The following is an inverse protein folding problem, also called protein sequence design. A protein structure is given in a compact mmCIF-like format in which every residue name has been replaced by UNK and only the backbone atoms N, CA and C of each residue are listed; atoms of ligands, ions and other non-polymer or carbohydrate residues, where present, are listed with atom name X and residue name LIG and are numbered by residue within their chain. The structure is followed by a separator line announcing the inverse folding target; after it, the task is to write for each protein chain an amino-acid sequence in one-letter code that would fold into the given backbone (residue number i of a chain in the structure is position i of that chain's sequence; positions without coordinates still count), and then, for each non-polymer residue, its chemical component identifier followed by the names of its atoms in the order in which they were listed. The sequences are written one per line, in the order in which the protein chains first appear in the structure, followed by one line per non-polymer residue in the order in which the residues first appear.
data_IF_075763491794
#
_entry.id   IF_075763491794
#
_cell.length_a   1.000
_cell.length_b   1.000
_cell.length_c   1.000
_cell.angle_alpha   90.00
_cell.angle_beta   90.00
_cell.angle_gamma   90.00
#
_symmetry.space_group_name_H-M   'P 1'
#
loop_
_entity.id
_entity.type
_entity.pdbx_description
1 polymer ?
#
# COMPACT_ATOMS: atom_id res chain seq x y z
N UNK A 1 15.20 -14.57 10.13
CA UNK A 1 14.35 -15.74 9.91
C UNK A 1 12.71 -14.56 10.19
N UNK A 2 12.01 -14.61 9.71
CA UNK A 2 10.65 -13.95 9.98
C UNK A 2 9.92 -14.39 11.58
N UNK A 3 9.43 -13.99 12.35
CA UNK A 3 8.56 -14.63 12.84
C UNK A 3 7.22 -13.87 12.84
N UNK A 4 6.43 -15.18 12.79
CA UNK A 4 4.61 -14.55 12.82
C UNK A 4 3.75 -15.40 13.95
N UNK A 5 2.78 -15.19 14.49
CA UNK A 5 1.78 -15.57 15.38
C UNK A 5 0.65 -15.65 15.16
N UNK A 6 -0.26 -16.71 15.35
CA UNK A 6 -1.89 -16.39 15.45
C UNK A 6 -2.29 -15.75 16.42
N UNK A 7 -3.33 -15.14 16.08
CA UNK A 7 -4.37 -14.23 16.98
C UNK A 7 -5.47 -14.25 17.09
N UNK A 8 -6.18 -13.80 17.90
CA UNK A 8 -7.48 -13.33 18.08
C UNK A 8 -8.11 -12.55 17.76
N UNK A 9 -8.71 -12.58 16.29
CA UNK A 9 -9.12 -11.27 15.33
C UNK A 9 -10.11 -10.90 15.87
N UNK A 10 -10.80 -10.43 15.73
CA UNK A 10 -11.79 -9.21 15.71
C UNK A 10 -12.78 -8.82 14.50
N UNK A 11 -13.52 -9.42 14.38
CA UNK A 11 -14.14 -9.16 12.90
C UNK A 11 -15.85 -9.38 12.80
N UNK A 12 -16.02 -9.13 11.78
CA UNK A 12 -17.26 -8.56 11.49
C UNK A 12 -18.27 -9.85 11.52
N UNK A 13 -19.42 -10.47 12.13
CA UNK A 13 -20.35 -11.52 11.56
C UNK A 13 -20.74 -11.73 10.01
N UNK A 14 -20.69 -12.28 9.38
CA UNK A 14 -20.75 -12.60 8.10
C UNK A 14 -21.90 -11.65 7.48
N UNK A 15 -23.14 -11.63 7.61
CA UNK A 15 -24.23 -11.18 7.05
C UNK A 15 -23.47 -9.16 7.16
N UNK A 16 -22.58 -8.81 7.85
CA UNK A 16 -22.37 -7.42 8.39
C UNK A 16 -20.90 -7.19 7.19
N UNK A 17 -20.08 -7.48 6.74
CA UNK A 17 -18.94 -7.45 6.68
C UNK A 17 -18.80 -6.48 5.28
N UNK A 18 -19.92 -6.70 4.65
CA UNK A 18 -19.93 -5.63 3.46
C UNK A 18 -20.24 -4.08 4.14
N UNK A 19 -20.91 -4.25 5.02
CA UNK A 19 -21.01 -3.07 5.84
C UNK A 19 -20.21 -2.43 6.51
N UNK A 20 -19.26 -3.20 7.08
CA UNK A 20 -18.19 -3.27 7.88
C UNK A 20 -16.90 -2.53 7.04
N UNK A 21 -16.70 -3.52 6.16
CA UNK A 21 -15.25 -3.55 5.08
C UNK A 21 -14.93 -2.11 4.51
N UNK A 22 -13.98 -1.26 4.25
CA UNK A 22 -13.89 -0.29 3.87
C UNK A 22 -12.77 -0.09 3.24
N UNK A 23 -12.65 0.81 2.50
CA UNK A 23 -10.95 1.16 1.53
C UNK A 23 -9.85 1.83 3.18
N UNK A 24 -8.76 1.43 2.51
CA UNK A 24 -7.78 1.91 3.75
C UNK A 24 -7.67 3.85 3.78
N UNK A 25 -7.58 4.26 5.18
CA UNK A 25 -7.62 5.75 5.00
C UNK A 25 -6.60 6.43 4.27
N UNK A 26 -5.97 6.11 3.42
CA UNK A 26 -4.86 6.82 3.20
C UNK A 26 -5.52 6.91 1.30
N UNK A 27 -6.43 6.51 0.89
CA UNK A 27 -6.77 6.37 -0.42
C UNK A 27 -8.20 7.13 -0.72
N UNK A 28 -8.69 8.08 0.56
CA UNK A 28 -9.53 9.07 0.05
C UNK A 28 -9.31 10.37 1.10
N UNK A 29 -10.00 11.52 1.10
CA UNK A 29 -10.19 12.60 1.70
C UNK A 29 -11.48 12.15 2.68
N UNK A 30 -11.48 13.28 4.05
CA UNK A 30 -12.82 12.89 4.67
C UNK A 30 -14.00 13.28 4.76
N UNK A 31 -13.95 14.08 3.47
CA UNK A 31 -15.39 14.28 2.24
C UNK A 31 -15.56 13.32 1.50
N UNK A 32 -14.98 12.42 0.87
CA UNK A 32 -15.04 10.67 0.51
C UNK A 32 -15.42 10.51 1.30
N UNK A 33 -14.84 9.94 2.67
CA UNK A 33 -15.20 9.19 3.67
C UNK A 33 -16.51 8.80 4.10
N UNK A 34 -16.75 10.80 4.20
CA UNK A 34 -18.08 11.01 4.77
C UNK A 34 -19.68 10.66 3.81
N UNK A 35 -18.89 11.05 2.62
CA UNK A 35 -20.03 10.25 1.34
C UNK A 35 -20.01 8.97 1.31
N UNK A 36 -19.65 8.31 2.00
CA UNK A 36 -19.26 6.60 1.30
C UNK A 36 -19.99 5.90 2.47
N UNK A 37 -19.75 6.84 3.83
CA UNK A 37 -20.24 5.93 4.90
C UNK A 37 -21.79 6.64 5.40
N UNK A 38 -21.84 7.61 4.46
CA UNK A 38 -23.54 7.77 4.52
C UNK A 38 -24.29 6.61 4.82
N UNK A 39 -25.45 6.86 5.90
CA UNK A 39 -26.26 5.99 6.13
C UNK A 39 -26.21 4.87 6.88
N UNK A 40 -24.81 4.62 6.73
CA UNK A 40 -24.33 3.41 7.03
C UNK A 40 -23.27 3.89 8.33
N UNK A 41 -23.94 3.45 9.57
CA UNK A 41 -23.38 3.47 10.96
C UNK A 41 -22.43 2.61 11.18
N UNK A 42 -22.50 1.42 10.41
CA UNK A 42 -21.38 0.24 10.52
C UNK A 42 -20.55 0.32 9.80
N UNK A 43 -20.08 1.49 9.07
CA UNK A 43 -18.94 1.71 8.23
C UNK A 43 -17.51 2.05 9.27
N UNK A 44 -16.88 1.05 8.84
CA UNK A 44 -15.43 0.85 9.83
C UNK A 44 -14.56 2.49 9.49
N UNK A 45 -15.46 3.63 8.34
CA UNK A 45 -14.75 4.76 8.38
C UNK A 45 -14.94 5.57 9.67
N UNK A 46 -16.17 5.37 10.67
CA UNK A 46 -16.35 6.03 11.81
C UNK A 46 -15.31 5.51 13.10
N UNK A 47 -14.25 4.66 12.57
CA UNK A 47 -12.97 4.25 13.47
C UNK A 47 -12.04 4.61 12.92
N UNK A 48 -11.70 4.28 11.46
CA UNK A 48 -10.50 4.88 10.95
C UNK A 48 -10.38 6.32 10.39
N UNK A 49 -11.74 6.99 9.95
CA UNK A 49 -11.42 8.72 9.67
C UNK A 49 -13.06 8.87 10.68
N UNK A 50 -12.98 9.03 11.95
CA UNK A 50 -13.61 9.38 12.85
C UNK A 50 -14.15 10.87 13.20
N UNK A 51 -13.27 11.25 12.15
CA UNK A 51 -13.86 12.88 11.68
C UNK A 51 -14.88 13.45 11.24
N UNK A 52 -15.58 12.44 11.01
CA UNK A 52 -16.77 12.60 9.84
C UNK A 52 -18.19 12.65 10.58
N UNK A 53 -17.60 12.13 11.59
CA UNK A 53 -18.96 12.12 13.22
C UNK A 53 -18.66 13.71 13.54
N UNK A 54 -18.35 14.18 13.08
CA UNK A 54 -18.15 15.98 13.46
C UNK A 54 -18.54 17.00 12.09
N UNK A 55 -18.32 18.13 12.48
CA UNK A 55 -18.74 18.81 11.30
C UNK A 55 -18.01 18.91 10.40
N UNK A 56 -18.24 19.67 9.34
CA UNK A 56 -17.19 19.26 8.26
C UNK A 56 -16.05 20.43 8.20
N UNK A 57 -14.94 20.31 7.80
CA UNK A 57 -13.98 21.42 8.28
C UNK A 57 -13.43 20.90 9.96
N UNK A 58 -13.76 20.03 10.62
CA UNK A 58 -12.76 19.81 11.77
C UNK A 58 -11.56 18.84 11.38
N UNK A 59 -10.68 19.29 12.24
CA UNK A 59 -9.48 19.18 11.71
C UNK A 59 -9.49 17.42 12.07
N UNK A 60 -8.83 16.37 11.52
CA UNK A 60 -8.68 15.11 11.83
C UNK A 60 -7.51 14.74 12.57
N UNK A 61 -6.96 15.69 13.09
CA UNK A 61 -5.66 15.59 14.35
C UNK A 61 -6.39 16.19 15.69
N UNK A 62 -7.97 16.90 15.78
CA UNK A 62 -8.32 17.18 16.74
C UNK A 62 -8.42 15.72 17.98
N UNK A 63 -7.88 16.27 19.49
CA UNK A 63 -8.16 15.33 20.07
C UNK A 63 -9.45 14.64 20.57
N UNK A 64 -10.63 15.18 20.08
CA UNK A 64 -11.56 14.70 20.27
C UNK A 64 -12.15 13.79 19.06
N UNK A 65 -11.71 13.83 17.56
CA UNK A 65 -11.43 12.86 16.78
C UNK A 65 -10.78 10.93 17.56
N UNK A 66 -9.95 11.31 17.97
CA UNK A 66 -9.14 9.99 18.57
C UNK A 66 -9.56 9.58 19.66
N UNK A 67 -10.69 10.27 20.42
CA UNK A 67 -11.87 9.71 21.42
C UNK A 67 -12.61 9.26 20.89
N UNK A 68 -13.68 9.80 19.90
CA UNK A 68 -14.28 9.32 19.11
C UNK A 68 -13.97 7.75 18.53
N UNK A 69 -12.88 7.38 18.17
CA UNK A 69 -12.21 6.58 17.30
C UNK A 69 -12.61 5.60 18.57
N UNK A 70 -12.17 5.25 19.71
CA UNK A 70 -11.66 4.47 20.94
C UNK A 70 -13.51 4.45 20.68
N UNK A 71 -14.47 5.26 21.41
CA UNK A 71 -16.00 5.41 21.08
C UNK A 71 -16.78 4.69 20.50
N UNK A 72 -16.20 4.62 19.34
CA UNK A 72 -16.83 3.68 18.19
C UNK A 72 -16.58 2.50 18.04
N UNK A 73 -14.79 2.25 18.36
CA UNK A 73 -14.66 0.73 18.17
C UNK A 73 -15.16 0.08 19.14
N UNK A 74 -14.71 0.64 20.66
CA UNK A 74 -16.08 -0.36 21.59
C UNK A 74 -17.39 -0.29 21.68
N UNK A 75 -18.20 0.39 20.62
CA UNK A 75 -19.77 0.46 20.25
C UNK A 75 -19.86 -0.38 19.42
N UNK A 76 -18.89 -0.73 18.48
CA UNK A 76 -19.21 -1.84 17.34
C UNK A 76 -19.28 -3.22 17.65
N UNK A 77 -18.08 -3.11 19.14
CA UNK A 77 -18.32 -4.84 19.74
C UNK A 77 -19.39 -4.62 20.78
N UNK A 78 -19.73 -3.56 21.58
CA UNK A 78 -20.82 -3.62 21.97
C UNK A 78 -22.11 -4.20 21.55
N UNK A 79 -22.04 -3.56 20.16
CA UNK A 79 -23.26 -3.98 19.10
C UNK A 79 -23.16 -5.43 18.55
N UNK A 80 -22.33 -5.80 18.91
CA UNK A 80 -21.93 -7.28 17.93
C UNK A 80 -21.82 -6.46 16.90
N UNK A 81 -21.36 -6.18 16.06
CA UNK A 81 -20.67 -5.88 14.45
C UNK A 81 -19.23 -5.84 14.33
N UNK A 82 -18.99 -6.22 15.42
CA UNK A 82 -17.43 -6.92 15.77
C UNK A 82 -17.33 -7.40 16.62
N UNK A 83 -17.24 -9.27 16.40
CA UNK A 83 -16.55 -9.90 17.08
C UNK A 83 -15.32 -11.28 17.51
N UNK A 84 -15.05 -10.81 18.59
CA UNK A 84 -13.29 -11.51 18.86
C UNK A 84 -13.36 -13.00 18.57
N UNK A 85 -12.84 -13.16 17.44
CA UNK A 85 -12.91 -15.34 17.73
C UNK A 85 -12.11 -15.54 19.20
N UNK A 86 -12.57 -17.24 19.57
CA UNK A 86 -12.02 -17.35 20.38
C UNK A 86 -11.06 -18.20 21.01
N UNK A 87 -10.28 -18.96 19.43
CA UNK A 87 -8.38 -19.29 19.58
C UNK A 87 -8.28 -18.02 18.71
N UNK A 88 -6.83 -18.08 18.75
CA UNK A 88 -5.56 -17.49 18.02
C UNK A 88 -6.00 -18.40 16.71
N UNK A 89 -6.11 -18.01 15.38
CA UNK A 89 -5.96 -18.24 14.16
C UNK A 89 -5.22 -17.43 13.53
N UNK A 90 -5.10 -18.25 12.37
CA UNK A 90 -4.14 -17.15 10.87
C UNK A 90 -5.50 -17.19 9.98
N UNK A 91 -5.24 -16.05 8.85
CA UNK A 91 -6.22 -15.75 7.85
C UNK A 91 -6.29 -15.78 6.48
N UNK A 92 -7.62 -16.62 5.44
CA UNK A 92 -6.67 -16.38 4.10
C UNK A 92 -7.78 -15.26 3.74
N UNK A 93 -6.74 -14.03 3.30
CA UNK A 93 -7.55 -12.66 2.38
C UNK A 93 -7.19 -12.70 0.97
N UNK A 94 -8.39 -13.58 0.16
CA UNK A 94 -7.85 -13.44 -1.35
C UNK A 94 -8.76 -12.08 -2.02
N UNK A 95 -8.27 -11.11 -2.69
CA UNK A 95 -8.29 -10.57 -3.97
C UNK A 95 -8.49 -10.98 -4.93
N UNK A 96 -9.61 -10.40 -5.73
CA UNK A 96 -9.50 -10.50 -7.01
C UNK A 96 -9.92 -8.97 -7.64
N UNK A 97 -9.24 -8.92 -8.94
CA UNK A 97 -9.23 -7.60 -10.05
C UNK A 97 -8.92 -8.22 -11.13
N UNK A 98 -9.60 -8.07 -12.27
CA UNK A 98 -9.67 -8.16 -13.80
C UNK A 98 -9.23 -10.23 -13.78
N UNK A 99 -10.08 -10.43 -13.06
CA UNK A 99 -9.74 -12.01 -13.14
C UNK A 99 -9.03 -12.86 -12.75
N UNK A 100 -7.95 -11.81 -12.00
CA UNK A 100 -6.59 -12.36 -11.46
C UNK A 100 -6.89 -12.37 -10.03
N UNK A 101 -7.02 -13.36 -9.28
CA UNK A 101 -6.79 -13.77 -7.48
C UNK A 101 -5.10 -14.12 -7.31
N UNK A 102 -4.98 -12.87 -5.95
CA UNK A 102 -4.03 -13.16 -5.06
C UNK A 102 -4.53 -13.34 -3.70
N UNK A 103 -3.79 -14.69 -2.95
CA UNK A 103 -4.32 -14.74 -1.82
C UNK A 103 -3.08 -14.30 -0.94
N UNK A 104 -3.51 -13.87 0.42
CA UNK A 104 -2.60 -13.33 1.19
C UNK A 104 -2.56 -14.00 2.38
N UNK A 105 -1.76 -14.70 3.33
CA UNK A 105 -2.09 -14.85 4.78
C UNK A 105 -2.01 -13.67 6.02
N UNK A 106 -3.28 -13.71 6.59
CA UNK A 106 -3.31 -12.59 7.55
C UNK A 106 -2.10 -13.24 8.85
N UNK A 107 -1.51 -12.76 9.07
CA UNK A 107 -0.52 -12.80 10.81
C UNK A 107 -0.51 -11.68 11.13
N UNK A 108 -0.13 -11.83 12.76
CA UNK A 108 1.00 -10.93 13.42
C UNK A 108 2.23 -11.29 13.39
N UNK A 109 2.92 -10.46 12.64
CA UNK A 109 4.44 -10.11 12.72
C UNK A 109 4.76 -9.45 13.79
N UNK A 110 6.36 -9.93 13.79
CA UNK A 110 6.68 -9.83 15.31
C UNK A 110 7.38 -8.20 14.96
N UNK A 111 7.39 -7.81 16.24
CA UNK A 111 7.64 -6.13 15.64
C UNK A 111 9.29 -6.14 16.27
N UNK A 112 10.06 -6.97 16.41
CA UNK A 112 11.56 -6.99 16.91
C UNK A 112 11.81 -6.78 15.33
N UNK A 113 11.48 -7.87 14.39
CA UNK A 113 11.73 -7.84 12.82
C UNK A 113 11.47 -7.11 12.05
N UNK A 114 10.30 -5.77 12.21
CA UNK A 114 10.66 -4.66 11.98
C UNK A 114 11.69 -4.20 12.24
N UNK A 115 12.13 -3.99 13.42
CA UNK A 115 13.03 -2.81 14.01
C UNK A 115 14.76 -3.42 13.66
N UNK A 116 14.65 -5.11 13.65
CA UNK A 116 16.36 -5.70 13.43
C UNK A 116 16.14 -5.88 11.39
N UNK A 117 15.15 -5.05 10.55
CA UNK A 117 15.10 -5.30 9.19
C UNK A 117 15.04 -6.47 8.55
N UNK A 118 14.50 -7.74 9.42
CA UNK A 118 14.41 -8.45 8.71
C UNK A 118 12.84 -8.55 7.92
N UNK A 119 12.29 -7.57 8.46
CA UNK A 119 10.83 -6.92 7.63
C UNK A 119 11.68 -5.67 6.76
N UNK A 120 11.37 -5.58 5.42
CA UNK A 120 12.67 -5.03 4.36
C UNK A 120 11.77 -4.00 4.25
N UNK A 121 12.31 -2.65 4.32
CA UNK A 121 11.68 -1.10 4.10
C UNK A 121 11.90 -0.80 2.31
N UNK A 122 11.36 -0.40 1.61
CA UNK A 122 11.96 0.41 0.55
C UNK A 122 11.13 2.39 0.63
N UNK A 123 10.69 2.19 1.17
CA UNK A 123 10.47 3.72 1.48
C UNK A 123 10.86 4.27 2.62
N UNK A 124 10.82 5.32 2.69
CA UNK A 124 11.03 6.45 3.75
C UNK A 124 9.53 6.82 4.51
N UNK A 125 9.29 6.84 5.96
CA UNK A 125 7.88 7.33 6.49
C UNK A 125 8.33 8.87 6.77
N UNK A 126 7.05 9.21 6.70
CA UNK A 126 6.77 11.16 7.12
C UNK A 126 6.38 11.02 7.71
N UNK A 127 7.67 11.91 9.33
CA UNK A 127 6.94 12.04 10.83
C UNK A 127 5.95 12.14 11.24
N UNK A 128 5.27 13.04 10.52
CA UNK A 128 3.84 13.80 10.59
C UNK A 128 2.70 12.82 10.45
N UNK A 129 2.84 11.67 9.53
CA UNK A 129 1.96 10.32 9.35
C UNK A 129 2.31 9.41 10.13
N UNK A 130 3.41 9.11 10.70
CA UNK A 130 4.27 8.07 11.50
C UNK A 130 3.25 8.00 12.51
N UNK A 131 3.37 9.81 12.99
CA UNK A 131 2.98 10.25 15.02
C UNK A 131 1.48 10.05 14.61
N UNK A 132 0.63 10.36 13.72
CA UNK A 132 -0.75 10.32 13.55
C UNK A 132 -1.33 8.47 13.56
N UNK A 133 -0.62 7.94 13.11
CA UNK A 133 -1.04 6.47 12.56
C UNK A 133 -0.75 5.41 14.51
N UNK A 134 0.66 6.79 14.95
CA UNK A 134 1.10 5.59 15.99
C UNK A 134 -0.12 5.96 17.39
N UNK A 135 -0.44 7.72 17.34
CA UNK A 135 -1.39 7.54 18.32
C UNK A 135 -2.84 6.97 18.15
N UNK A 136 -3.45 6.60 17.08
CA UNK A 136 -4.44 5.99 16.45
C UNK A 136 -3.91 4.33 17.14
N UNK A 137 -2.89 4.03 16.94
CA UNK A 137 -2.75 2.26 17.44
C UNK A 137 -2.64 2.38 18.96
N UNK A 138 -2.13 3.18 19.42
CA UNK A 138 -2.22 3.61 20.97
C UNK A 138 -3.57 4.45 21.97
N UNK A 139 -4.49 4.30 21.25
CA UNK A 139 -5.70 5.16 21.89
C UNK A 139 -6.47 3.81 21.57
N UNK A 140 -6.79 3.17 20.45
CA UNK A 140 -7.27 2.13 20.28
C UNK A 140 -6.98 0.53 20.81
N UNK A 141 -5.57 0.61 20.93
CA UNK A 141 -5.03 -0.55 21.74
C UNK A 141 -4.96 -1.56 20.67
N UNK A 142 -5.25 -1.30 19.96
CA UNK A 142 -5.68 -2.35 18.18
C UNK A 142 -4.43 -1.97 17.07
N UNK A 143 -4.21 -2.89 16.41
CA UNK A 143 -4.30 -2.46 14.52
C UNK A 143 -5.42 -2.74 13.83
N UNK A 144 -6.31 -1.74 13.62
CA UNK A 144 -7.42 -1.68 13.08
C UNK A 144 -7.26 -2.13 11.59
N UNK A 145 -6.01 -1.24 11.29
CA UNK A 145 -5.86 -1.61 9.40
C UNK A 145 -4.71 -2.69 9.24
N UNK A 146 -4.76 -3.31 8.42
CA UNK A 146 -3.83 -3.97 8.04
C UNK A 146 -2.69 -3.49 7.17
N UNK A 147 -1.34 -4.21 7.57
CA UNK A 147 -0.14 -3.84 6.11
C UNK A 147 0.12 -4.80 5.75
N UNK A 148 0.85 -4.46 4.39
CA UNK A 148 0.51 -5.21 3.14
C UNK A 148 1.85 -5.57 2.75
N UNK A 149 2.86 -6.75 3.33
CA UNK A 149 3.85 -7.58 3.19
C UNK A 149 3.86 -8.43 1.63
N UNK A 150 5.17 -8.78 1.24
CA UNK A 150 5.48 -10.21 -0.06
C UNK A 150 6.26 -10.61 1.41
N UNK A 151 6.31 -12.46 0.83
CA UNK A 151 7.30 -12.94 1.05
C UNK A 151 7.37 -13.95 -0.11
N UNK A 152 8.78 -14.57 -0.20
CA UNK A 152 9.58 -15.53 -1.86
C UNK A 152 8.67 -16.82 -1.14
N UNK A 153 8.53 -17.43 -2.51
CA UNK A 153 7.73 -18.97 -3.09
C UNK A 153 8.04 -19.37 -2.04
N UNK A 154 6.61 -20.29 -1.01
CA UNK A 154 7.21 -21.06 -0.62
C UNK A 154 5.66 -22.32 -0.17
N UNK A 155 6.15 -23.23 -0.72
CA UNK A 155 5.43 -24.77 -1.23
C UNK A 155 4.06 -25.13 0.25
N UNK A 156 4.69 -24.93 1.58
CA UNK A 156 3.99 -25.06 2.49
C UNK A 156 3.12 -24.43 2.85
N UNK A 157 2.93 -22.82 3.04
CA UNK A 157 2.30 -22.45 2.46
C UNK A 157 1.24 -22.14 1.60
N UNK A 158 1.41 -22.24 0.08
CA UNK A 158 0.83 -22.81 -0.98
C UNK A 158 0.37 -23.81 -0.54
N UNK A 159 0.50 -25.08 -0.28
CA UNK A 159 -0.34 -25.96 0.12
C UNK A 159 -1.49 -25.77 0.97
N UNK A 160 -1.22 -25.00 2.44
CA UNK A 160 -2.46 -24.57 3.27
C UNK A 160 -3.34 -23.52 2.44
N UNK A 161 -2.77 -22.95 2.10
CA UNK A 161 -3.41 -21.86 1.04
C UNK A 161 -4.73 -22.49 0.25
N UNK A 162 -3.98 -23.52 -0.63
CA UNK A 162 -5.18 -24.63 -1.29
C UNK A 162 -5.74 -25.42 -0.55
N UNK A 163 -5.62 -25.81 0.29
CA UNK A 163 -6.42 -26.53 1.23
C UNK A 163 -7.71 -26.15 1.77
N UNK A 164 -7.81 -24.25 2.19
CA UNK A 164 -8.40 -24.19 2.75
C UNK A 164 -9.46 -23.28 1.27
N UNK A 165 -9.04 -23.02 0.27
CA UNK A 165 -9.71 -22.25 -0.88
C UNK A 165 -10.16 -23.25 -1.19
N UNK A 166 -9.76 -24.26 -1.39
CA UNK A 166 -10.96 -25.33 -1.61
C UNK A 166 -12.91 -25.36 -1.09
N UNK A 167 -12.45 -24.81 -0.09
CA UNK A 167 -13.68 -24.65 1.07
C UNK A 167 -14.53 -23.61 0.70
N UNK A 168 -15.58 -23.31 1.10
CA UNK A 168 -16.45 -22.13 0.98
C UNK A 168 -15.86 -21.25 1.86
N UNK A 169 -15.43 -19.80 1.59
CA UNK A 169 -15.01 -18.33 2.49
C UNK A 169 -15.97 -18.51 3.66
N UNK A 170 -15.71 -17.45 4.58
CA UNK A 170 -16.52 -17.29 5.35
C UNK A 170 -16.86 -15.68 4.90
N UNK A 171 -16.31 -15.25 4.02
CA UNK A 171 -17.01 -13.67 3.32
C UNK A 171 -16.83 -13.97 2.18
N UNK A 172 -17.22 -13.53 0.76
CA UNK A 172 -17.62 -13.64 -0.20
C UNK A 172 -18.73 -12.67 -0.60
N UNK A 173 -17.36 -11.04 -0.88
CA UNK A 173 -18.30 -10.31 -2.15
C UNK A 173 -17.64 -9.31 -2.04
N UNK A 174 -18.40 -8.99 -3.44
CA UNK A 174 -17.48 -7.76 -4.21
C UNK A 174 -18.18 -6.33 -4.19
N UNK A 175 -17.15 -5.54 -3.75
CA UNK A 175 -17.04 -4.12 -3.72
C UNK A 175 -17.66 -3.43 -4.09
N UNK A 176 -18.47 -2.74 -4.20
CA UNK A 176 -19.25 -1.75 -5.05
C UNK A 176 -18.56 -0.67 -5.67
N UNK A 177 -17.72 0.09 -5.05
CA UNK A 177 -17.26 0.82 -5.12
C UNK A 177 -16.22 0.98 -6.26
N UNK A 178 -15.41 -0.36 -6.24
CA UNK A 178 -14.30 -0.46 -7.44
C UNK A 178 -14.36 -1.89 -8.12
N UNK A 179 -15.64 -2.64 -7.48
CA UNK A 179 -15.82 -3.87 -8.31
C UNK A 179 -15.07 -4.90 -8.40
N UNK A 180 -14.04 -5.26 -7.15
CA UNK A 180 -13.16 -6.15 -6.94
C UNK A 180 -13.60 -7.36 -5.80
N UNK A 181 -13.10 -8.18 -5.85
CA UNK A 181 -13.74 -9.94 -5.36
C UNK A 181 -12.96 -9.68 -3.52
N UNK A 182 -13.30 -10.09 -2.66
CA UNK A 182 -13.03 -10.00 -1.63
C UNK A 182 -13.72 -11.62 -0.95
N UNK A 183 -12.78 -12.45 -0.91
CA UNK A 183 -12.82 -13.21 0.22
C UNK A 183 -12.10 -14.34 1.53
N UNK A 184 -12.21 -14.65 1.95
CA UNK A 184 -11.84 -15.11 3.66
C UNK A 184 -11.80 -16.04 4.54
N UNK A 185 -11.26 -16.90 4.72
CA UNK A 185 -10.62 -17.99 5.46
C UNK A 185 -10.26 -17.85 6.70
N UNK A 186 -10.79 -18.77 7.67
CA UNK A 186 -10.04 -18.95 8.97
C UNK A 186 -9.39 -19.96 8.80
N UNK A 187 -7.90 -19.89 9.01
CA UNK A 187 -7.33 -21.49 9.72
C UNK A 187 -6.97 -21.66 11.29
N UNK A 188 -8.03 -22.68 11.35
CA UNK A 188 -7.96 -23.26 12.64
C UNK A 188 -7.76 -24.62 13.35
N UNK A 189 -7.16 -24.90 12.35
CA UNK A 189 -7.04 -26.29 12.29
C UNK A 189 -5.31 -26.27 12.80
N UNK A 190 -4.88 -26.77 14.49
CA UNK A 190 -3.22 -26.66 14.81
C UNK A 190 -2.13 -27.07 13.96
N UNK A 191 -2.60 -27.98 13.54
CA UNK A 191 -1.27 -28.57 12.66
C UNK A 191 -1.20 -27.41 11.46
N UNK A 192 -2.22 -26.93 11.13
CA UNK A 192 -2.02 -25.91 9.92
C UNK A 192 -1.45 -24.71 10.07
N UNK A 193 -1.78 -24.75 11.15
CA UNK A 193 -1.36 -23.10 12.07
C UNK A 193 -0.11 -23.30 12.35
N UNK A 194 0.61 -24.28 13.09
CA UNK A 194 2.00 -24.90 13.72
C UNK A 194 2.81 -24.73 11.97
N UNK A 195 2.25 -25.60 10.83
CA UNK A 195 2.62 -25.68 9.58
C UNK A 195 3.29 -24.35 9.33
N UNK A 196 2.35 -23.01 9.16
CA UNK A 196 2.61 -21.84 8.24
C UNK A 196 3.17 -20.85 9.49
N UNK A 197 3.53 -21.10 10.96
CA UNK A 197 4.50 -20.74 11.99
C UNK A 197 5.29 -21.31 11.75
N UNK A 198 6.05 -22.44 11.30
CA UNK A 198 7.25 -22.83 11.03
C UNK A 198 7.40 -22.74 9.50
N UNK A 199 6.73 -22.64 8.67
CA UNK A 199 6.98 -22.07 7.23
C UNK A 199 7.86 -20.61 7.40
N UNK A 200 7.07 -19.69 7.99
CA UNK A 200 7.62 -18.18 7.87
C UNK A 200 8.46 -18.06 8.52
N UNK A 201 9.54 -19.09 9.84
CA UNK A 201 10.55 -19.28 10.20
C UNK A 201 11.65 -19.63 9.13
N UNK A 202 11.75 -20.32 8.12
CA UNK A 202 12.35 -21.03 7.27
C UNK A 202 12.89 -19.54 6.18
N UNK A 203 11.90 -18.07 6.04
CA UNK A 203 12.38 -17.20 5.25
C UNK A 203 12.92 -16.17 5.81
N UNK A 204 14.06 -16.01 5.91
CA UNK A 204 15.59 -14.80 5.61
C UNK A 204 14.63 -13.25 5.80
N UNK A 205 13.65 -13.03 5.25
CA UNK A 205 13.33 -11.58 5.28
C UNK A 205 11.47 -11.61 4.71
N UNK A 206 10.97 -10.79 5.20
CA UNK A 206 9.54 -10.44 4.60
C UNK A 206 9.53 -8.72 4.17
N UNK A 207 9.36 -8.52 2.96
CA UNK A 207 8.92 -7.12 2.35
C UNK A 207 8.01 -6.66 2.36
N UNK A 208 8.04 -5.57 2.96
CA UNK A 208 6.66 -4.81 2.66
C UNK A 208 6.31 -3.88 1.63
N UNK A 209 5.40 -4.00 1.18
CA UNK A 209 4.64 -3.61 -0.27
C UNK A 209 3.68 -2.57 -0.27
N UNK A 210 3.14 -2.60 0.18
CA UNK A 210 2.25 -1.18 0.91
C UNK A 210 2.05 -1.05 2.86
N UNK A 211 1.99 -0.12 2.98
CA UNK A 211 1.36 0.30 4.59
C UNK A 211 2.57 0.49 5.01
N UNK A 212 4.03 1.64 4.72
CA UNK A 212 4.94 2.15 5.68
C UNK A 212 5.16 2.47 6.72
N UNK A 213 3.96 3.86 6.39
CA UNK A 213 3.47 4.49 7.89
C UNK A 213 2.73 3.78 9.14
N UNK A 214 2.16 2.64 8.41
CA UNK A 214 1.39 1.96 9.66
C UNK A 214 2.24 0.76 10.09
N UNK A 215 3.21 0.62 9.45
CA UNK A 215 3.65 -0.83 9.99
C UNK A 215 4.88 0.22 10.61
N UNK A 216 5.33 1.40 10.23
CA UNK A 216 6.51 2.18 11.62
C UNK A 216 5.49 2.24 12.96
N UNK A 217 4.40 2.69 12.56
CA UNK A 217 3.23 2.89 13.47
C UNK A 217 2.95 1.85 14.53
N UNK A 218 2.66 0.76 14.02
CA UNK A 218 2.91 -0.50 15.07
C UNK A 218 3.81 -1.07 15.25
N UNK A 219 4.89 -1.05 14.82
CA UNK A 219 5.68 -1.55 15.50
C UNK A 219 6.87 -0.46 16.62
N UNK A 220 6.26 0.79 16.07
CA UNK A 220 7.17 1.58 17.43
C UNK A 220 6.54 1.45 18.35
N UNK A 221 4.40 1.62 18.71
CA UNK A 221 3.99 1.46 19.83
C UNK A 221 4.10 0.03 20.13
N UNK A 222 4.48 -0.77 19.67
CA UNK A 222 4.81 -2.03 20.24
C UNK A 222 5.98 -2.33 21.25
N UNK A 223 7.49 -1.47 20.43
CA UNK A 223 8.01 -1.44 20.96
C UNK A 223 8.04 -0.07 22.32
N UNK A 224 7.55 0.40 22.05
CA UNK A 224 6.89 1.69 23.23
C UNK A 224 6.12 0.70 24.83
N UNK A 225 5.36 -0.38 24.26
CA UNK A 225 4.37 -0.85 25.34
C UNK A 225 5.69 -2.24 25.90
N UNK A 226 6.12 -2.81 25.06
CA UNK A 226 7.69 -3.50 25.53
C UNK A 226 8.29 -3.08 26.55
N UNK A 227 8.31 -1.72 26.35
CA UNK A 227 9.81 -0.85 27.24
C UNK A 227 9.03 -0.49 28.28
N UNK A 228 7.71 -0.14 28.44
CA UNK A 228 6.90 0.36 29.28
C UNK A 228 6.18 -0.59 30.66
N UNK A 229 6.29 -1.94 29.76
CA UNK A 229 6.17 -3.08 30.95
C UNK A 229 7.24 -3.68 31.67
N UNK A 230 7.03 -3.87 32.68
CA UNK A 230 8.34 -4.44 33.76
C UNK A 230 8.31 -5.70 33.49
N UNK A 231 7.48 -6.19 33.46
CA UNK A 231 7.00 -7.81 33.52
C UNK A 231 6.51 -8.62 31.83
N UNK A 232 7.42 -7.49 30.75
CA UNK A 232 7.91 -8.10 29.59
C UNK A 232 8.11 -8.99 29.22
N UNK A 233 8.18 -10.21 28.59
CA UNK A 233 8.14 -11.54 28.28
C UNK A 233 8.57 -11.46 27.04
N UNK A 234 8.22 -11.22 25.74
CA UNK A 234 8.41 -11.22 24.53
C UNK A 234 6.90 -11.62 23.46
N UNK A 235 6.10 -12.62 24.40
CA UNK A 235 5.30 -13.46 24.03
C UNK A 235 3.67 -12.06 23.61
N UNK A 236 3.74 -11.02 24.10
CA UNK A 236 2.30 -10.38 24.16
C UNK A 236 2.01 -9.81 23.13
N UNK A 237 0.67 -10.03 23.28
CA UNK A 237 0.45 -9.37 21.53
C UNK A 237 0.55 -8.16 21.01
N UNK A 238 1.26 -7.34 21.86
CA UNK A 238 1.65 -6.29 21.27
C UNK A 238 3.25 -6.09 20.78
N UNK A 239 3.59 -7.27 21.07
CA UNK A 239 5.16 -7.43 19.94
C UNK A 239 4.83 -7.66 18.70
N UNK A 240 3.62 -7.52 18.35
CA UNK A 240 3.13 -8.50 17.15
C UNK A 240 1.87 -7.45 16.73
N UNK A 241 2.20 -7.13 14.98
CA UNK A 241 1.08 -6.55 14.34
C UNK A 241 0.54 -6.98 13.21
N UNK A 242 -0.45 -6.89 13.25
CA UNK A 242 -1.42 -7.48 11.83
C UNK A 242 -0.75 -7.33 10.34
N UNK A 243 -0.38 -8.06 10.21
CA UNK A 243 0.33 -8.07 8.30
C UNK A 243 -0.95 -9.25 7.49
N UNK A 244 -1.20 -8.66 6.07
CA UNK A 244 -1.79 -9.41 4.93
C UNK A 244 -0.40 -9.79 4.08
N UNK A 245 0.27 -11.11 4.57
CA UNK A 245 1.16 -11.43 3.33
C UNK A 245 1.27 -12.17 2.22
N UNK A 246 1.69 -11.88 1.13
CA UNK A 246 1.28 -12.55 -0.23
C UNK A 246 2.68 -13.21 -0.96
N UNK A 247 2.25 -14.18 -1.61
CA UNK A 247 3.52 -14.82 -2.50
C UNK A 247 3.75 -13.69 -3.24
N UNK A 248 5.32 -13.20 -3.08
CA UNK A 248 5.76 -11.84 -4.50
C UNK A 248 5.21 -12.39 -5.71
N UNK A 249 5.15 -13.42 -6.11
CA UNK A 249 5.21 -14.24 -7.75
C UNK A 249 3.54 -13.91 -8.24
N UNK A 250 2.30 -13.27 -6.99
CA UNK A 250 1.70 -13.45 -6.84
C UNK A 250 0.59 -12.06 -7.61
N UNK A 251 1.93 -10.92 -6.92
CA UNK A 251 1.59 -9.29 -6.72
C UNK A 251 1.77 -8.48 -8.06
N UNK A 252 1.49 -7.55 -8.18
CA UNK A 252 2.05 -6.76 -9.63
C UNK A 252 2.05 -5.22 -8.99
N UNK A 253 2.85 -4.85 -8.75
CA UNK A 253 3.34 -3.18 -9.31
C UNK A 253 2.50 -2.61 -10.63
N UNK A 254 2.19 -1.58 -10.57
CA UNK A 254 1.63 -1.00 -11.67
C UNK A 254 2.62 0.64 -11.82
N UNK A 255 1.95 1.01 -13.14
CA UNK A 255 2.82 2.20 -13.03
C UNK A 255 2.20 3.57 -12.08
N UNK A 256 3.36 4.40 -12.03
CA UNK A 256 2.82 5.42 -10.93
C UNK A 256 3.54 6.70 -11.84
N UNK A 257 2.47 7.32 -12.61
CA UNK A 257 2.95 8.06 -13.45
C UNK A 257 3.09 9.64 -13.18
N UNK A 258 3.63 10.51 -14.06
CA UNK A 258 4.05 12.38 -13.57
C UNK A 258 3.09 12.92 -14.09
N UNK A 259 2.55 14.02 -14.32
CA UNK A 259 2.01 15.39 -14.47
C UNK A 259 2.77 16.58 -14.63
N UNK A 260 3.23 17.54 -15.06
CA UNK A 260 3.74 18.53 -14.76
C UNK A 260 3.01 19.86 -15.35
N UNK A 261 3.08 20.92 -14.72
CA UNK A 261 2.41 21.85 -14.83
C UNK A 261 3.00 22.95 -16.34
N UNK A 262 4.30 23.17 -16.03
CA UNK A 262 5.09 23.84 -16.76
C UNK A 262 5.99 23.30 -17.66
N UNK A 263 6.97 23.30 -18.93
CA UNK A 263 7.90 23.01 -19.53
C UNK A 263 9.46 23.88 -18.70
N UNK A 264 9.22 24.68 -17.20
CA UNK A 264 10.54 25.32 -17.10
C UNK A 264 10.87 26.57 -17.68
N UNK A 265 9.72 27.54 -18.32
CA UNK A 265 9.94 28.38 -20.15
C UNK A 265 10.26 28.20 -21.68
N UNK A 266 10.54 26.72 -21.40
CA UNK A 266 10.79 25.87 -22.69
C UNK A 266 9.61 26.14 -23.98
N UNK A 267 9.81 26.02 -25.02
CA UNK A 267 8.57 26.25 -25.90
C UNK A 267 8.55 24.66 -25.94
N UNK A 268 7.39 23.80 -26.46
CA UNK A 268 7.22 22.22 -26.41
C UNK A 268 8.60 21.73 -27.77
N UNK A 269 8.65 22.54 -28.81
CA UNK A 269 9.83 22.27 -29.78
C UNK A 269 11.49 21.99 -29.03
N UNK A 270 11.28 23.13 -28.04
CA UNK A 270 12.91 23.25 -27.38
C UNK A 270 12.93 22.33 -26.27
N UNK A 271 11.57 22.13 -25.47
CA UNK A 271 11.60 20.48 -24.58
C UNK A 271 11.93 19.54 -25.19
N UNK A 272 11.10 19.28 -26.51
CA UNK A 272 11.67 18.01 -27.12
C UNK A 272 12.89 18.09 -28.05
N UNK A 273 13.86 19.14 -28.03
CA UNK A 273 14.83 18.95 -28.89
C UNK A 273 15.73 18.61 -27.63
N UNK A 274 15.98 19.24 -26.21
CA UNK A 274 16.25 19.00 -25.28
C UNK A 274 16.62 17.30 -24.69
N UNK A 275 15.38 17.06 -24.60
CA UNK A 275 15.08 15.29 -24.48
C UNK A 275 15.92 14.62 -25.28
N UNK A 276 16.14 14.61 -26.07
CA UNK A 276 17.17 14.08 -27.49
C UNK A 276 18.92 14.49 -26.90
N UNK A 277 18.97 15.12 -26.15
CA UNK A 277 20.28 14.78 -25.25
C UNK A 277 20.42 13.28 -24.77
N UNK A 278 19.54 12.74 -23.95
CA UNK A 278 19.54 11.33 -23.14
C UNK A 278 18.52 10.52 -23.38
N UNK A 279 17.54 11.07 -24.12
CA UNK A 279 16.85 9.65 -25.17
C UNK A 279 16.84 9.56 -26.76
N UNK A 280 16.37 8.66 -27.06
CA UNK A 280 15.43 8.78 -28.14
C UNK A 280 14.46 9.24 -28.09
N UNK A 281 13.78 9.92 -29.39
CA UNK A 281 12.70 10.54 -29.07
C UNK A 281 12.34 10.40 -30.14
N UNK A 282 10.74 9.57 -30.51
CA UNK A 282 9.53 9.48 -31.17
C UNK A 282 8.43 9.34 -31.31
N UNK A 283 8.23 10.16 -32.03
CA UNK A 283 6.51 10.65 -32.08
C UNK A 283 5.74 9.37 -32.39
N UNK A 284 4.49 8.91 -31.46
CA UNK A 284 3.82 7.77 -31.62
C UNK A 284 2.29 8.25 -32.26
N UNK A 285 2.01 9.93 -32.47
CA UNK A 285 0.56 10.30 -32.80
C UNK A 285 -0.22 10.32 -31.72
N UNK A 286 -1.53 10.44 -31.93
CA UNK A 286 -2.57 10.54 -31.10
C UNK A 286 -3.23 9.75 -30.20
N UNK A 287 -2.92 8.54 -31.10
CA UNK A 287 -3.40 7.25 -29.66
C UNK A 287 -2.71 7.13 -28.86
N UNK A 288 -3.32 6.58 -27.69
CA UNK A 288 -2.51 6.45 -26.22
C UNK A 288 -1.16 5.39 -26.76
N UNK A 289 -0.01 5.60 -26.49
CA UNK A 289 0.76 5.09 -26.08
C UNK A 289 1.69 4.29 -24.72
N UNK A 290 1.74 2.81 -24.60
CA UNK A 290 2.24 2.92 -23.46
C UNK A 290 3.53 2.67 -23.19
N UNK A 291 4.24 2.70 -22.21
CA UNK A 291 6.06 2.26 -22.37
C UNK A 291 5.82 0.67 -22.50
N UNK A 292 6.88 -0.18 -23.25
CA UNK A 292 6.82 -1.69 -23.63
C UNK A 292 7.83 -2.37 -22.34
N UNK A 293 8.67 -2.08 -22.44
CA UNK A 293 10.09 -2.15 -21.66
C UNK A 293 10.48 -1.16 -20.36
N UNK A 294 11.21 -1.63 -19.81
CA UNK A 294 12.20 -1.05 -18.84
C UNK A 294 13.12 0.22 -19.62
N UNK A 295 13.63 1.21 -19.19
CA UNK A 295 13.85 2.40 -19.76
C UNK A 295 13.45 3.10 -20.95
N UNK A 296 11.84 2.58 -21.42
CA UNK A 296 10.99 3.17 -21.85
C UNK A 296 10.17 4.20 -21.40
N UNK A 297 9.89 5.43 -22.00
CA UNK A 297 8.15 5.94 -21.52
C UNK A 297 8.09 7.10 -22.57
N UNK A 298 6.88 7.18 -21.36
CA UNK A 298 5.57 7.54 -22.87
C UNK A 298 5.43 9.44 -21.99
N UNK A 299 5.72 9.74 -23.27
CA UNK A 299 5.35 11.59 -23.01
C UNK A 299 4.09 11.79 -23.46
N UNK A 300 3.12 12.14 -23.04
CA UNK A 300 2.00 13.09 -23.34
C UNK A 300 2.15 14.88 -23.78
N UNK A 301 2.15 15.47 -24.65
CA UNK A 301 2.32 16.75 -25.18
C UNK A 301 1.90 17.70 -26.06
N UNK A 302 1.37 18.27 -26.01
CA UNK A 302 0.14 18.82 -27.25
C UNK A 302 -0.40 17.99 -27.79
N UNK A 303 -1.18 17.57 -27.64
CA UNK A 303 -2.47 16.54 -28.35
C UNK A 303 -1.02 15.09 -28.64
N UNK A 304 -0.30 15.11 -28.68
CA UNK A 304 0.91 14.08 -29.19
C UNK A 304 1.42 13.15 -27.96
N UNK A 305 1.10 11.83 -28.31
CA UNK A 305 2.13 10.96 -27.83
C UNK A 305 3.94 10.63 -28.31
N UNK A 306 4.62 10.71 -27.26
CA UNK A 306 6.18 10.52 -27.86
C UNK A 306 6.80 9.00 -27.04
N UNK A 307 7.00 8.05 -27.53
CA UNK A 307 8.34 7.31 -26.96
C UNK A 307 9.34 8.18 -26.94
N UNK A 308 10.10 7.89 -25.47
CA UNK A 308 11.84 7.79 -25.16
C UNK A 308 11.91 7.39 -24.49
N UNK A 309 13.07 6.61 -25.72
CA UNK A 309 14.30 5.01 -24.90
C UNK A 309 15.20 6.13 -24.32
N UNK A 310 15.97 5.73 -22.94
CA UNK A 310 16.93 6.49 -22.22
C UNK A 310 18.06 5.59 -23.46
N UNK A 311 18.89 6.52 -23.63
CA UNK A 311 20.76 6.06 -24.69
C UNK A 311 21.21 5.44 -23.92
N UNK A 312 22.26 4.08 -24.34
CA UNK A 312 23.21 3.66 -23.51
C UNK A 312 24.25 4.55 -22.86
N UNK A 313 24.40 4.30 -21.88
CA UNK A 313 25.16 5.51 -20.88
C UNK A 313 24.67 6.21 -19.93
N UNK A 314 23.62 6.60 -20.07
CA UNK A 314 22.35 7.57 -19.46
C UNK A 314 21.82 7.53 -18.02
N UNK A 315 22.26 5.39 -17.72
CA UNK A 315 22.22 5.02 -16.28
C UNK A 315 23.00 4.13 -16.12
N UNK A 316 23.20 3.43 -14.88
CA UNK A 316 24.73 2.39 -14.29
C UNK A 316 23.23 1.35 -14.16
N UNK A 317 23.57 0.11 -14.73
CA UNK A 317 23.12 -1.07 -14.91
C UNK A 317 23.58 -1.48 -13.54
N UNK A 318 24.79 -1.43 -12.58
CA UNK A 318 24.99 -2.05 -11.37
C UNK A 318 24.57 -1.38 -10.32
N UNK A 319 23.87 0.03 -10.72
CA UNK A 319 23.56 0.98 -9.30
C UNK A 319 22.19 0.41 -9.20
N UNK A 320 21.65 -0.01 -8.13
CA UNK A 320 20.16 -0.44 -8.01
C UNK A 320 19.36 0.32 -8.15
N UNK A 321 19.72 1.20 -7.31
CA UNK A 321 18.66 2.45 -7.89
C UNK A 321 18.44 3.64 -8.92
N UNK A 322 20.02 3.67 -9.48
CA UNK A 322 19.97 4.67 -10.99
C UNK A 322 19.70 3.80 -11.75
N UNK A 323 19.48 2.88 -11.82
CA UNK A 323 18.97 2.18 -12.95
C UNK A 323 17.40 1.98 -13.23
N UNK A 324 16.70 2.61 -12.30
CA UNK A 324 15.40 2.31 -11.97
C UNK A 324 14.46 3.53 -13.13
N UNK A 325 13.29 3.64 -13.26
CA UNK A 325 12.88 4.08 -14.64
C UNK A 325 12.17 5.47 -13.73
N UNK A 326 12.32 5.35 -12.81
CA UNK A 326 12.01 6.82 -11.87
C UNK A 326 12.91 7.45 -11.23
N UNK A 327 14.37 6.91 -11.14
CA UNK A 327 15.19 7.92 -10.85
C UNK A 327 15.98 8.38 -12.45
N UNK A 328 15.59 7.65 -13.78
CA UNK A 328 16.64 8.12 -15.03
C UNK A 328 15.41 9.21 -15.12
N UNK A 329 14.14 9.33 -15.00
CA UNK A 329 13.02 10.40 -15.53
C UNK A 329 13.50 11.83 -14.61
N UNK A 330 13.66 11.02 -13.06
CA UNK A 330 13.72 12.09 -12.14
C UNK A 330 15.28 13.32 -12.57
N UNK A 331 15.89 12.29 -12.44
CA UNK A 331 17.62 13.12 -12.95
C UNK A 331 17.93 13.47 -14.42
N UNK A 332 16.99 13.02 -15.23
CA UNK A 332 17.53 13.61 -17.27
C UNK A 332 16.23 14.18 -17.13
N UNK A 333 15.39 14.53 -17.07
CA UNK A 333 14.11 14.97 -17.65
C UNK A 333 13.68 16.32 -16.39
N UNK A 334 12.96 15.65 -15.02
CA UNK A 334 12.32 16.43 -14.30
C UNK A 334 13.42 17.80 -13.72
N UNK A 335 14.71 16.77 -13.29
CA UNK A 335 15.80 17.73 -13.05
C UNK A 335 16.35 18.80 -13.66
N UNK A 336 17.05 17.74 -14.60
CA UNK A 336 18.06 18.29 -15.93
C UNK A 336 17.11 19.74 -16.78
N UNK A 337 16.32 19.13 -16.67
CA UNK A 337 15.09 19.41 -18.03
C UNK A 337 14.46 21.11 -17.40
N UNK A 338 13.72 20.41 -16.17
CA UNK A 338 12.28 20.74 -16.03
C UNK A 338 12.78 21.91 -14.44
N UNK A 339 13.97 21.28 -14.18
CA UNK A 339 14.11 22.01 -12.71
C UNK A 339 13.46 21.62 -11.62
N UNK A 340 13.16 20.55 -11.79
CA UNK A 340 12.04 20.03 -10.46
C UNK A 340 12.98 18.61 -9.67
N UNK A 341 14.00 19.68 -8.33
CA UNK A 341 14.49 18.73 -7.29
C UNK A 341 14.15 17.63 -6.58
N UNK A 342 13.26 18.38 -6.13
CA UNK A 342 12.66 17.49 -4.97
C UNK A 342 10.58 17.48 -5.30
N UNK A 343 10.90 16.06 -5.57
CA UNK A 343 8.96 15.86 -6.01
C UNK A 343 8.47 15.89 -5.10
N UNK A 344 8.91 16.04 -3.36
CA UNK A 344 7.83 15.80 -2.61
C UNK A 344 7.86 17.17 -2.44
N UNK A 345 8.24 18.12 -2.53
CA UNK A 345 8.02 19.67 -2.05
C UNK A 345 7.37 20.47 -3.64
N UNK A 346 8.02 20.22 -5.07
CA UNK A 346 7.34 21.24 -5.53
C UNK A 346 6.07 21.43 -5.86
N UNK A 347 5.67 22.08 -6.26
CA UNK A 347 3.97 22.08 -6.85
C UNK A 347 3.03 22.13 -7.99
N UNK A 348 4.49 22.04 -8.69
CA UNK A 348 4.45 21.80 -10.77
C UNK A 348 4.63 20.65 -11.20
N UNK A 349 4.69 19.60 -10.09
CA UNK A 349 4.31 18.25 -10.42
C UNK A 349 3.61 17.40 -9.21
N UNK A 350 2.80 16.65 -10.17
CA UNK A 350 1.98 15.85 -9.62
C UNK A 350 1.84 14.27 -9.89
N UNK A 351 1.08 13.32 -9.01
CA UNK A 351 1.02 11.77 -9.85
C UNK A 351 -0.05 10.98 -9.76
N UNK A 352 0.17 10.53 -10.69
CA UNK A 352 -1.16 9.86 -11.38
C UNK A 352 -0.87 7.76 -11.23
N UNK A 353 -1.92 7.45 -10.53
CA UNK A 353 -1.96 6.07 -9.95
C UNK A 353 -1.94 5.27 -11.42
N UNK A 354 -1.48 4.27 -11.58
CA UNK A 354 -1.97 3.30 -12.91
C UNK A 354 -3.40 3.19 -13.32
N UNK A 355 -3.38 2.94 -11.97
CA UNK A 355 -5.25 2.28 -11.57
C UNK A 355 -6.18 2.93 -12.58
N UNK A 356 -5.72 4.26 -12.95
CA UNK A 356 -6.45 5.32 -13.82
C UNK A 356 -6.40 5.34 -15.11
N UNK A 357 -5.21 5.07 -15.68
CA UNK A 357 -4.76 4.43 -17.10
C UNK A 357 -4.06 5.73 -17.68
N UNK A 358 -3.72 5.47 -18.63
CA UNK A 358 -3.17 6.52 -19.74
C UNK A 358 -3.86 8.05 -19.80
N UNK A 359 -5.17 7.72 -20.13
CA UNK A 359 -6.57 8.22 -20.02
C UNK A 359 -6.33 9.32 -19.14
N UNK A 360 -6.13 9.33 -18.35
CA UNK A 360 -6.42 10.43 -17.22
C UNK A 360 -5.39 11.02 -17.53
N UNK A 361 -3.90 10.76 -17.95
CA UNK A 361 -2.94 11.61 -18.00
C UNK A 361 -3.34 12.45 -19.12
N UNK A 362 -3.63 12.14 -20.33
CA UNK A 362 -4.68 12.28 -21.10
C UNK A 362 -5.35 13.72 -20.90
N UNK A 363 -6.51 13.36 -20.18
CA UNK A 363 -7.45 14.34 -20.15
C UNK A 363 -6.93 15.72 -19.25
N UNK A 364 -5.78 15.08 -18.00
CA UNK A 364 -5.40 16.34 -17.71
C UNK A 364 -4.29 17.49 -18.17
N UNK A 365 -4.00 17.16 -19.42
CA UNK A 365 -2.99 17.84 -19.77
C UNK A 365 -4.10 18.69 -20.97
N UNK A 366 -5.09 17.53 -21.62
CA UNK A 366 -6.13 18.47 -22.77
C UNK A 366 -6.76 19.53 -21.92
N UNK A 367 -6.99 19.08 -20.93
CA UNK A 367 -8.08 20.09 -19.83
C UNK A 367 -6.85 21.49 -19.76
N UNK A 368 -5.75 21.41 -19.81
CA UNK A 368 -4.90 22.81 -19.51
C UNK A 368 -4.31 22.62 -17.72
N UNK A 369 -4.97 21.83 -17.30
CA UNK A 369 -4.42 22.00 -15.99
C UNK A 369 -2.89 21.22 -15.75
N UNK A 370 -2.57 20.39 -16.61
CA UNK A 370 -0.91 20.16 -16.82
C UNK A 370 -0.53 20.62 -17.97
N UNK A 371 0.90 20.51 -18.22
CA UNK A 371 1.23 20.92 -19.90
C UNK A 371 1.75 20.02 -20.47
N UNK A 372 2.21 18.90 -19.79
CA UNK A 372 2.89 17.47 -19.71
C UNK A 372 2.54 16.31 -19.09
N UNK A 373 2.60 15.13 -19.70
CA UNK A 373 2.37 13.56 -18.82
C UNK A 373 3.85 12.86 -19.36
N UNK A 374 3.92 12.24 -18.07
CA UNK A 374 5.02 11.24 -18.08
C UNK A 374 4.65 9.81 -17.66
N UNK A 375 4.57 8.97 -18.60
CA UNK A 375 4.32 7.53 -18.10
C UNK A 375 5.58 6.56 -17.84
N UNK A 376 5.75 6.00 -16.67
CA UNK A 376 6.46 5.02 -16.52
C UNK A 376 6.36 3.54 -17.12
N UNK A 377 7.11 2.62 -17.43
CA UNK A 377 7.35 1.31 -17.38
C UNK A 377 7.41 1.08 -15.42
N UNK A 378 6.19 0.15 -14.94
CA UNK A 378 6.34 -0.42 -13.68
C UNK A 378 7.58 -1.29 -13.11
N UNK A 379 7.71 -1.05 -12.03
CA UNK A 379 8.99 -1.90 -11.37
C UNK A 379 8.48 -2.92 -11.14
N UNK A 380 9.42 -3.97 -10.96
CA UNK A 380 9.05 -5.29 -10.84
C UNK A 380 9.50 -5.63 -9.29
N UNK A 381 8.65 -7.00 -8.68
CA UNK A 381 8.63 -7.22 -8.02
C UNK A 381 10.01 -7.73 -7.00
N UNK A 382 10.78 -8.27 -8.44
CA UNK A 382 11.70 -8.60 -8.08
C UNK A 382 13.43 -7.25 -7.63
N UNK A 383 12.51 -6.11 -8.52
CA UNK A 383 13.46 -5.42 -8.61
C UNK A 383 13.45 -4.25 -6.76
N UNK A 384 12.35 -4.17 -6.35
CA UNK A 384 11.63 -4.10 -4.85
C UNK A 384 12.35 -4.85 -3.98
N UNK A 385 12.58 -5.93 -3.95
CA UNK A 385 12.76 -7.31 -2.84
C UNK A 385 14.66 -6.75 -3.15
N UNK A 386 15.27 -6.78 -4.23
CA UNK A 386 16.51 -6.68 -4.67
C UNK A 386 17.35 -5.31 -3.53
N UNK A 387 16.55 -4.35 -3.97
CA UNK A 387 16.89 -2.84 -3.37
C UNK A 387 16.35 -2.72 -1.97
N UNK A 388 15.84 -3.60 -1.16
CA UNK A 388 15.25 -3.62 -0.16
C UNK A 388 16.14 -4.72 0.83
N UNK A 389 16.83 -5.69 0.27
CA UNK A 389 18.20 -6.45 0.68
C UNK A 389 19.20 -5.76 0.62
N UNK A 390 19.21 -4.64 -0.39
CA UNK A 390 20.62 -3.81 -0.22
C UNK A 390 20.22 -2.90 0.90
N UNK A 391 19.54 -2.77 1.49
CA UNK A 391 19.17 -1.24 2.45
C UNK A 391 18.96 -0.45 1.99
N UNK A 392 19.22 -0.34 1.13
CA UNK A 392 18.53 1.18 -0.10
C UNK A 392 16.88 1.36 -0.18
N UNK A 393 17.30 2.86 -0.38
CA UNK A 393 15.36 3.26 -0.49
C UNK A 393 15.24 3.88 -1.73
N UNK A 394 14.15 3.50 -2.34
CA UNK A 394 13.55 3.52 -3.28
C UNK A 394 13.32 5.43 -3.49
N UNK A 395 12.94 5.76 -4.97
CA UNK A 395 12.54 7.48 -5.07
C UNK A 395 10.73 7.25 -4.25
N UNK A 396 10.59 8.66 -4.19
CA UNK A 396 8.89 8.36 -3.83
C UNK A 396 7.97 8.29 -4.78
N UNK A 397 7.30 7.81 -4.89
CA UNK A 397 6.45 7.61 -5.99
C UNK A 397 6.71 6.46 -6.94
N UNK A 398 7.35 5.40 -6.39
CA UNK A 398 7.83 4.36 -7.38
C UNK A 398 6.82 3.60 -7.43
N UNK A 399 6.24 2.71 -6.80
CA UNK A 399 5.30 2.01 -6.09
C UNK A 399 4.01 2.04 -6.08
N UNK A 400 3.31 1.24 -7.24
CA UNK A 400 1.68 1.28 -6.16
C UNK A 400 0.97 -0.21 -6.80
N UNK A 401 0.64 -1.01 -5.53
CA UNK A 401 0.07 -1.79 -5.44
C UNK A 401 -1.83 -1.60 -5.76
N UNK A 402 -2.25 -2.77 -6.49
CA UNK A 402 -3.84 -2.94 -6.56
C UNK A 402 -3.96 -4.45 -6.57
N UNK A 403 -5.10 -5.24 -6.09
CA UNK A 403 -6.18 -3.93 -5.34
C UNK A 403 -5.66 -3.32 -3.59
N UNK A 404 -5.86 -2.49 -3.12
CA UNK A 404 -5.57 -2.02 -1.79
C UNK A 404 -6.54 -3.11 -0.87
N UNK A 405 -5.58 -3.18 0.06
CA UNK A 405 -6.24 -4.04 1.27
C UNK A 405 -7.44 -3.39 1.71
N UNK A 406 -8.67 -4.14 1.81
CA UNK A 406 -9.75 -3.75 2.84
C UNK A 406 -9.70 -3.36 4.05
N UNK A 407 -9.72 -3.07 4.73
CA UNK A 407 -10.12 -2.67 6.54
C UNK A 407 -11.06 -2.83 7.03
N UNK A 408 -11.37 -3.40 8.19
CA UNK A 408 -12.84 -4.33 8.77
C UNK A 408 -12.90 -5.65 8.34
N UNK A 409 -11.77 -6.39 7.68
CA UNK A 409 -12.14 -7.55 8.18
C UNK A 409 -11.87 -8.78 8.53
N UNK A 410 -10.93 -8.32 9.48
CA UNK A 410 -10.19 -8.55 11.32
C UNK A 410 -9.08 -7.36 11.02
N UNK A 411 -9.41 -7.35 12.95
CA UNK A 411 -8.92 -6.27 13.64
C UNK A 411 -7.88 -7.19 14.45
N UNK A 412 -6.31 -6.75 15.02
CA UNK A 412 -5.33 -7.22 16.10
C UNK A 412 -5.73 -6.35 16.89
N UNK A 413 -6.61 -6.55 18.41
CA UNK A 413 -5.83 -6.18 19.83
C UNK A 413 -4.42 -6.58 20.33
N UNK A 414 -3.96 -5.54 20.73
CA UNK A 414 -2.79 -5.55 21.50
C UNK A 414 -2.87 -5.77 22.92
N UNK A 415 -3.32 -7.04 22.99
CA UNK A 415 -3.99 -6.72 24.93
C UNK A 415 -4.86 -7.92 24.35
#
# INVERSE_FOLDING_TARGET
MAIVKPFKGVRPPQDLVEQVASRPYDVLNSAEAREEAKGNEKSLYHIIKPEIDFPEGTDEHDPRVYDKAVANFRMFQEKGWLVQDDKPCYYIYAQTMNGKTQYGLVVGAYVPDYMNGVIKKHELTRRDKEEDRMKHVRVNNANIEPVFFAYPENKTLDAVVAKYTAQKPVYDFVAPDDGFGHQFWVIDDDKDIEAVTEAFKEMPSLYIADGHHRSAAAALVGAEKAAQNPNHRGDEEYNYFMAVCFPAEQLTIIDYNRVVKDLNGLTSQAFLEALKKNFVVEEKGTDIYKPATLHNFSLYLEGKWYSLTAKPGTYDDNDPIGVLDVTISSNLILDEILGIKDLRSDKRIDFVGGIRGLGELKKRVDSGEMKMALALYPVSMKQLMDIADTGNIMPPKTTWFEPKLRSGLVIHKLE
#
